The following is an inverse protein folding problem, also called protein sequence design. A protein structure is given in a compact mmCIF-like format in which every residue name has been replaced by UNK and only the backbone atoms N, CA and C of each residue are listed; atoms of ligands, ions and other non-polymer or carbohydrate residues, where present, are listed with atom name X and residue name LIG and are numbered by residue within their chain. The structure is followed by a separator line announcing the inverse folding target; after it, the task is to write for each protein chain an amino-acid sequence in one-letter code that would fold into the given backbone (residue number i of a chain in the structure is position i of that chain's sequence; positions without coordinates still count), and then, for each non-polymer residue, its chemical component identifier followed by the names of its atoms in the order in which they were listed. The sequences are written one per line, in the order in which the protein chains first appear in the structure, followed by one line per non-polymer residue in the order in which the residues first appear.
data_IF_032426446184
#
_entry.id   IF_032426446184
#
_cell.length_a   1.000
_cell.length_b   1.000
_cell.length_c   1.000
_cell.angle_alpha   90.00
_cell.angle_beta   90.00
_cell.angle_gamma   90.00
#
_symmetry.space_group_name_H-M   'P 1'
#
loop_
_entity.id
_entity.type
_entity.pdbx_description
1 polymer ?
#
# COMPACT_ATOMS: atom_id res chain seq x y z
N UNK A 1 -5.36 -14.21 -2.33
CA UNK A 1 -4.68 -13.07 -2.73
C UNK A 1 -3.68 -12.44 -2.09
N UNK A 2 -2.87 -11.90 -2.79
CA UNK A 2 -2.14 -10.84 -2.25
C UNK A 2 -2.83 -10.00 -2.30
N UNK A 3 -2.74 -8.58 -1.19
CA UNK A 3 -3.63 -7.30 -1.10
C UNK A 3 -3.06 -6.53 -1.88
N UNK A 4 -3.76 -5.90 -2.66
CA UNK A 4 -3.74 -5.39 -4.30
C UNK A 4 -3.39 -5.86 -4.78
N UNK A 5 -3.04 -7.04 -5.13
CA UNK A 5 -3.22 -8.18 -6.62
C UNK A 5 -4.13 -7.52 -7.71
N UNK A 6 -3.73 -7.47 -9.13
CA UNK A 6 -4.92 -7.27 -9.76
C UNK A 6 -5.02 -8.85 -10.65
N UNK A 7 -6.72 -8.91 -10.59
CA UNK A 7 -6.99 -10.52 -11.19
C UNK A 7 -8.21 -10.14 -11.98
N UNK A 8 -8.41 -11.19 -12.89
CA UNK A 8 -9.90 -10.85 -13.73
C UNK A 8 -10.48 -12.30 -13.37
N UNK A 9 -11.88 -11.69 -13.09
CA UNK A 9 -12.52 -13.09 -12.93
C UNK A 9 -13.57 -13.28 -13.80
N UNK A 10 -13.86 -14.16 -14.73
CA UNK A 10 -14.48 -14.68 -15.34
C UNK A 10 -16.01 -15.58 -15.09
N UNK A 11 -16.95 -15.46 -15.65
CA UNK A 11 -18.11 -16.32 -15.20
C UNK A 11 -18.73 -16.66 -16.13
N UNK A 12 -19.07 -17.88 -16.53
CA UNK A 12 -19.65 -18.53 -17.48
C UNK A 12 -21.31 -18.77 -17.34
N UNK A 13 -22.42 -17.76 -18.53
CA UNK A 13 -23.54 -17.85 -17.84
C UNK A 13 -24.04 -18.02 -19.09
N UNK A 14 -24.99 -18.72 -19.10
CA UNK A 14 -26.82 -19.40 -20.22
C UNK A 14 -27.46 -18.43 -20.04
N UNK A 15 -27.81 -18.28 -21.43
CA UNK A 15 -29.10 -17.57 -21.68
C UNK A 15 -30.47 -18.26 -21.74
N UNK A 16 -31.19 -18.67 -20.59
CA UNK A 16 -32.28 -19.32 -20.43
C UNK A 16 -33.88 -18.53 -20.80
N UNK A 17 -33.38 -17.34 -21.25
CA UNK A 17 -34.62 -16.12 -21.49
C UNK A 17 -34.99 -16.83 -22.66
N UNK A 18 -35.96 -16.12 -23.57
CA UNK A 18 -36.83 -15.65 -24.26
C UNK A 18 -36.24 -14.15 -25.29
N UNK A 19 -35.63 -13.29 -24.56
CA UNK A 19 -35.17 -12.46 -25.29
C UNK A 19 -33.51 -12.43 -25.63
N UNK A 20 -32.92 -11.91 -26.67
CA UNK A 20 -31.38 -12.00 -27.14
C UNK A 20 -30.82 -11.05 -26.09
N UNK A 21 -29.64 -11.24 -25.77
CA UNK A 21 -28.40 -10.66 -25.30
C UNK A 21 -28.53 -9.88 -26.52
N UNK A 22 -27.96 -8.18 -26.23
CA UNK A 22 -27.30 -7.50 -26.95
C UNK A 22 -26.21 -6.71 -26.11
N UNK A 23 -25.31 -6.01 -26.70
CA UNK A 23 -24.63 -5.22 -26.67
C UNK A 23 -24.70 -3.38 -25.74
N UNK A 24 -26.42 -3.89 -25.49
CA UNK A 24 -27.01 -2.81 -24.80
C UNK A 24 -27.24 -3.34 -23.45
N UNK A 25 -26.65 -4.65 -23.29
CA UNK A 25 -26.73 -5.26 -21.72
C UNK A 25 -25.53 -4.67 -21.55
N UNK A 26 -25.67 -5.37 -19.82
CA UNK A 26 -24.44 -5.10 -19.27
C UNK A 26 -23.92 -6.34 -17.96
N UNK A 27 -23.13 -6.29 -17.44
CA UNK A 27 -22.73 -7.08 -16.11
C UNK A 27 -22.72 -5.43 -15.38
N UNK A 28 -23.66 -5.95 -13.95
CA UNK A 28 -23.59 -4.69 -13.01
C UNK A 28 -23.20 -5.29 -11.61
N UNK A 29 -22.18 -4.05 -11.16
CA UNK A 29 -22.28 -4.81 -9.34
C UNK A 29 -23.11 -4.46 -8.35
N UNK A 30 -24.02 -5.48 -7.68
CA UNK A 30 -24.91 -4.87 -6.90
C UNK A 30 -24.66 -4.55 -5.62
N UNK A 31 -24.01 -5.78 -4.71
CA UNK A 31 -23.83 -5.21 -3.52
C UNK A 31 -22.46 -5.75 -2.77
N UNK A 32 -22.49 -5.73 -1.68
CA UNK A 32 -21.00 -6.38 -1.14
C UNK A 32 -19.77 -5.78 -1.76
N UNK A 33 -18.46 -6.36 -1.86
CA UNK A 33 -17.69 -5.37 -1.69
C UNK A 33 -16.93 -5.06 -3.65
N UNK A 34 -16.87 -3.85 -3.89
CA UNK A 34 -16.29 -3.30 -5.24
C UNK A 34 -14.96 -4.32 -5.75
N UNK A 35 -14.46 -3.88 -5.23
CA UNK A 35 -12.88 -4.70 -5.66
C UNK A 35 -11.97 -3.70 -6.23
N UNK A 36 -12.54 -2.52 -6.86
CA UNK A 36 -11.81 -1.64 -7.90
C UNK A 36 -12.25 -1.75 -8.94
N UNK A 37 -13.05 -2.99 -9.23
CA UNK A 37 -14.50 -3.01 -10.65
C UNK A 37 -14.91 -1.74 -10.69
N UNK A 38 -15.17 -2.06 -12.24
CA UNK A 38 -15.91 -1.13 -12.89
C UNK A 38 -17.44 -1.63 -12.60
N UNK A 39 -18.30 -0.41 -12.15
CA UNK A 39 -19.69 -0.93 -11.97
C UNK A 39 -20.76 -1.23 -12.87
N UNK A 40 -20.40 -1.16 -14.35
CA UNK A 40 -21.35 -1.56 -14.99
C UNK A 40 -20.30 -2.56 -16.37
N UNK A 41 -20.06 -3.23 -17.02
CA UNK A 41 -19.17 -3.46 -18.11
C UNK A 41 -20.23 -4.27 -19.25
N UNK A 42 -20.43 -3.46 -20.11
CA UNK A 42 -21.30 -3.90 -21.37
C UNK A 42 -20.92 -5.10 -21.68
N UNK A 43 -21.83 -5.96 -22.53
CA UNK A 43 -21.60 -7.46 -23.30
C UNK A 43 -20.40 -7.05 -24.79
N UNK A 44 -20.00 -8.21 -25.25
CA UNK A 44 -19.40 -7.73 -26.31
C UNK A 44 -20.06 -8.33 -27.86
N UNK A 45 -20.88 -9.09 -27.43
CA UNK A 45 -21.12 -9.68 -28.55
C UNK A 45 -23.22 -9.67 -28.07
N UNK A 46 -23.71 -10.34 -29.31
CA UNK A 46 -25.38 -10.87 -28.97
C UNK A 46 -25.26 -12.62 -28.77
N UNK A 47 -25.92 -12.61 -27.84
CA UNK A 47 -26.47 -14.10 -27.08
C UNK A 47 -27.60 -14.12 -27.35
N UNK A 48 -28.19 -15.52 -28.00
CA UNK A 48 -28.83 -15.80 -28.35
C UNK A 48 -29.86 -16.71 -27.50
N UNK A 49 -31.05 -16.90 -27.13
CA UNK A 49 -31.54 -18.08 -26.17
C UNK A 49 -31.12 -19.22 -26.58
N UNK A 50 -30.45 -19.95 -25.36
CA UNK A 50 -29.99 -21.49 -25.25
C UNK A 50 -28.11 -21.33 -25.10
N UNK A 51 -28.17 -19.79 -25.37
CA UNK A 51 -26.46 -20.17 -25.79
C UNK A 51 -25.88 -19.82 -24.45
N UNK A 52 -24.42 -19.97 -24.72
CA UNK A 52 -23.36 -19.18 -23.15
C UNK A 52 -22.66 -18.21 -23.72
N UNK A 53 -22.18 -17.40 -22.70
CA UNK A 53 -21.06 -16.65 -22.54
C UNK A 53 -20.03 -16.34 -21.88
N UNK A 54 -19.51 -16.19 -21.83
CA UNK A 54 -17.93 -15.72 -20.24
C UNK A 54 -17.75 -14.38 -21.00
N UNK A 55 -18.17 -13.84 -19.30
CA UNK A 55 -18.53 -12.20 -19.35
C UNK A 55 -17.06 -12.14 -17.81
N UNK A 56 -16.70 -10.91 -18.19
CA UNK A 56 -15.13 -11.06 -17.39
C UNK A 56 -15.26 -9.61 -16.66
N UNK A 57 -14.89 -9.42 -15.67
CA UNK A 57 -13.89 -7.81 -15.15
C UNK A 57 -13.07 -8.34 -14.33
N UNK A 58 -12.36 -6.91 -14.42
CA UNK A 58 -10.73 -6.48 -14.11
C UNK A 58 -11.24 -6.26 -12.45
N UNK A 59 -10.79 -6.91 -11.45
CA UNK A 59 -10.82 -6.44 -9.90
C UNK A 59 -9.42 -6.31 -9.24
N UNK A 60 -9.15 -5.35 -8.34
CA UNK A 60 -7.98 -5.71 -7.55
C UNK A 60 -8.52 -6.13 -6.43
N UNK A 61 -8.19 -6.95 -5.53
CA UNK A 61 -7.98 -7.42 -4.13
C UNK A 61 -7.63 -6.06 -3.29
N UNK A 62 -8.76 -6.01 -2.47
CA UNK A 62 -8.73 -5.44 -1.77
C UNK A 62 -7.14 -5.57 -0.64
N UNK A 63 -7.35 -4.34 -0.21
CA UNK A 63 -5.87 -3.83 0.75
C UNK A 63 -5.37 -4.30 1.86
N UNK A 64 -6.41 -4.71 2.45
CA UNK A 64 -6.57 -5.54 4.42
C UNK A 64 -6.65 -6.74 4.22
N UNK A 65 -6.19 -7.24 4.70
CA UNK A 65 -6.56 -9.10 4.60
C UNK A 65 -7.89 -9.43 5.41
N UNK A 66 -8.01 -10.10 5.15
CA UNK A 66 -9.74 -10.72 4.69
C UNK A 66 -10.85 -11.50 3.99
N UNK A 67 -12.20 -11.42 4.08
CA UNK A 67 -12.78 -12.40 2.96
C UNK A 67 -13.43 -11.11 2.38
N UNK A 68 -13.63 -11.29 1.13
CA UNK A 68 -14.44 -10.17 0.22
C UNK A 68 -15.48 -10.93 -0.81
N UNK A 69 -16.14 -10.21 -0.76
CA UNK A 69 -17.34 -10.88 -2.01
C UNK A 69 -18.16 -9.38 -2.66
N UNK A 70 -18.03 -9.54 -3.85
CA UNK A 70 -18.78 -8.79 -4.58
C UNK A 70 -19.71 -9.46 -5.41
N UNK A 71 -21.27 -8.78 -5.45
CA UNK A 71 -22.08 -9.65 -6.47
C UNK A 71 -22.87 -8.65 -7.38
N UNK A 72 -23.08 -9.93 -8.41
CA UNK A 72 -23.08 -8.84 -9.79
C UNK A 72 -24.29 -9.74 -10.12
N UNK A 73 -25.17 -8.78 -11.18
CA UNK A 73 -26.51 -8.62 -11.85
C UNK A 73 -25.87 -8.67 -13.41
N UNK A 74 -26.88 -9.39 -14.32
CA UNK A 74 -27.03 -8.57 -15.80
C UNK A 74 -27.93 -7.17 -15.65
N UNK A 75 -27.58 -6.74 -16.46
CA UNK A 75 -28.79 -5.39 -16.76
C UNK A 75 -29.17 -5.57 -17.92
N UNK A 76 -30.57 -5.37 -18.35
CA UNK A 76 -30.87 -5.25 -19.63
C UNK A 76 -31.07 -3.95 -20.68
N UNK A 77 -31.15 -3.52 -21.79
CA UNK A 77 -31.25 -2.03 -22.31
C UNK A 77 -32.47 -1.37 -21.72
N UNK A 78 -33.34 -1.23 -20.60
CA UNK A 78 -34.20 -0.71 -20.18
C UNK A 78 -33.66 -0.41 -18.69
N UNK A 79 -32.59 -0.99 -18.40
CA UNK A 79 -32.04 -0.54 -16.94
C UNK A 79 -32.65 -1.84 -15.78
N UNK A 80 -33.32 -2.54 -16.52
CA UNK A 80 -33.44 -3.37 -15.51
C UNK A 80 -33.08 -4.81 -14.86
N UNK A 81 -32.40 -5.03 -13.89
CA UNK A 81 -31.50 -5.88 -13.48
C UNK A 81 -32.28 -7.63 -13.23
N UNK A 82 -31.63 -8.31 -13.31
CA UNK A 82 -32.01 -9.35 -13.26
C UNK A 82 -30.16 -10.88 -13.11
N UNK A 83 -30.53 -11.66 -12.27
CA UNK A 83 -29.39 -12.47 -11.85
C UNK A 83 -29.39 -13.90 -12.75
N UNK A 84 -28.86 -15.29 -11.97
CA UNK A 84 -29.63 -16.41 -12.24
C UNK A 84 -30.09 -17.19 -11.02
N UNK A 85 -30.72 -18.04 -11.34
CA UNK A 85 -31.65 -19.00 -10.80
C UNK A 85 -33.11 -18.78 -11.86
N UNK A 86 -33.89 -19.80 -11.00
CA UNK A 86 -35.30 -20.15 -11.82
C UNK A 86 -36.19 -18.55 -11.78
N UNK A 87 -35.76 -17.76 -10.63
CA UNK A 87 -36.61 -16.43 -10.64
C UNK A 87 -35.77 -15.63 -11.38
N UNK A 88 -34.54 -15.92 -11.76
CA UNK A 88 -33.59 -14.19 -12.07
C UNK A 88 -32.91 -13.58 -11.35
N UNK A 89 -33.18 -14.24 -10.10
CA UNK A 89 -33.49 -12.81 -8.75
C UNK A 89 -32.52 -13.02 -7.99
N UNK A 90 -31.36 -14.04 -8.39
CA UNK A 90 -30.01 -14.49 -7.88
C UNK A 90 -28.78 -13.94 -8.81
N UNK A 91 -27.93 -13.10 -7.58
CA UNK A 91 -26.55 -12.80 -7.95
C UNK A 91 -25.67 -13.65 -8.20
N UNK A 92 -25.26 -13.76 -9.31
CA UNK A 92 -23.65 -14.57 -9.45
C UNK A 92 -22.59 -13.37 -8.49
N UNK A 93 -21.35 -14.45 -7.91
CA UNK A 93 -20.18 -13.60 -7.08
C UNK A 93 -18.72 -13.67 -7.77
N UNK A 94 -18.19 -12.51 -6.69
CA UNK A 94 -16.67 -13.61 -6.78
C UNK A 94 -16.33 -13.53 -5.30
N UNK A 95 -16.11 -14.46 -4.75
CA UNK A 95 -15.34 -14.24 -3.35
C UNK A 95 -13.57 -14.76 -3.33
N UNK A 96 -12.98 -13.64 -2.74
CA UNK A 96 -11.37 -13.56 -2.35
C UNK A 96 -11.37 -13.84 -1.01
N UNK A 97 -10.20 -14.73 -0.69
CA UNK A 97 -9.38 -14.46 0.88
C UNK A 97 -8.36 -13.46 0.40
N UNK A 98 -8.11 -11.93 0.85
CA UNK A 98 -7.11 -11.56 1.08
C UNK A 98 -6.05 -11.82 1.81
N UNK A 99 -4.77 -12.44 1.95
CA UNK A 99 -3.70 -12.76 2.95
C UNK A 99 -3.01 -11.81 2.46
N UNK A 100 -1.95 -11.38 3.35
CA UNK A 100 -0.48 -11.17 3.04
C UNK A 100 0.33 -12.40 3.21
N UNK A 101 1.75 -12.01 2.11
CA UNK A 101 2.47 -13.06 1.52
C UNK A 101 3.85 -12.64 2.09
N UNK A 102 4.38 -13.93 2.61
CA UNK A 102 5.32 -14.26 3.15
C UNK A 102 6.42 -13.67 1.61
N UNK A 103 7.30 -12.85 1.27
CA UNK A 103 8.43 -13.02 0.00
C UNK A 103 9.44 -13.27 0.42
N UNK A 104 10.12 -14.71 0.36
CA UNK A 104 11.48 -14.80 0.38
C UNK A 104 12.32 -13.64 -0.91
N UNK A 105 12.99 -12.38 -0.27
CA UNK A 105 13.41 -11.73 -0.35
C UNK A 105 15.03 -11.85 -1.38
N UNK A 106 15.35 -12.92 -1.05
CA UNK A 106 16.80 -13.73 -1.50
C UNK A 106 17.51 -13.15 -2.05
N UNK A 107 18.27 -11.84 -1.24
CA UNK A 107 18.90 -10.64 -1.20
C UNK A 107 20.28 -10.68 -1.16
N UNK A 108 19.90 -11.57 -0.24
CA UNK A 108 22.25 -11.98 -0.47
C UNK A 108 22.46 -10.65 0.82
N UNK A 109 23.90 -10.59 0.82
CA UNK A 109 24.36 -9.45 1.87
C UNK A 109 24.13 -7.76 1.24
N UNK A 110 23.71 -7.30 2.66
CA UNK A 110 23.92 -5.58 2.23
C UNK A 110 24.76 -5.08 1.34
N UNK A 111 24.30 -4.35 0.15
CA UNK A 111 24.90 -3.47 -0.33
C UNK A 111 26.04 -2.68 0.61
N UNK A 112 24.92 -1.94 1.57
CA UNK A 112 25.33 -0.78 2.73
C UNK A 112 24.21 -1.20 3.79
N UNK A 113 25.10 -1.39 5.23
CA UNK A 113 24.07 -1.08 6.29
C UNK A 113 24.90 -0.54 7.45
N UNK A 114 24.01 0.07 8.15
CA UNK A 114 24.17 0.86 9.35
C UNK A 114 23.40 0.58 10.28
N UNK A 115 24.18 -0.13 11.43
CA UNK A 115 23.41 0.09 12.55
C UNK A 115 22.85 1.17 13.74
N UNK A 116 23.01 1.99 13.27
CA UNK A 116 22.77 3.45 14.44
C UNK A 116 23.37 3.52 15.59
N UNK A 117 24.44 2.88 15.93
CA UNK A 117 24.86 2.99 16.81
C UNK A 117 26.25 4.80 17.08
N UNK A 118 26.21 4.96 15.95
CA UNK A 118 26.58 6.46 15.47
C UNK A 118 25.49 7.23 14.35
N UNK A 119 25.68 8.42 14.68
CA UNK A 119 24.74 9.18 13.95
C UNK A 119 25.50 9.55 12.63
N UNK A 120 26.73 9.10 12.57
CA UNK A 120 27.66 9.77 11.16
C UNK A 120 27.17 9.46 9.62
N UNK A 121 26.37 8.83 9.69
CA UNK A 121 25.68 8.41 8.32
C UNK A 121 24.10 8.96 8.14
N UNK A 122 23.67 10.41 9.17
CA UNK A 122 22.12 10.98 9.02
C UNK A 122 22.52 12.51 9.36
N UNK A 123 21.74 13.22 8.81
CA UNK A 123 21.25 14.33 8.42
C UNK A 123 20.23 14.17 10.34
N UNK A 124 20.56 14.94 11.41
CA UNK A 124 20.40 15.33 12.68
C UNK A 124 19.15 16.80 12.67
N UNK A 125 17.88 16.25 12.17
CA UNK A 125 17.23 17.48 12.63
C UNK A 125 16.89 18.15 14.38
N UNK A 126 17.42 19.56 13.90
CA UNK A 126 17.36 20.25 14.95
C UNK A 126 16.35 21.35 15.12
N UNK A 127 15.22 21.04 14.59
CA UNK A 127 14.24 22.34 14.35
C UNK A 127 13.05 22.49 15.32
N UNK A 128 12.11 23.62 15.24
CA UNK A 128 11.35 23.60 16.59
C UNK A 128 10.16 22.86 16.86
N UNK A 129 10.01 21.69 15.30
CA UNK A 129 8.93 20.52 15.99
C UNK A 129 9.58 18.90 16.03
N UNK A 130 10.73 18.98 15.61
CA UNK A 130 11.38 17.39 15.41
C UNK A 130 13.16 17.32 15.83
N UNK A 131 13.66 16.78 16.91
CA UNK A 131 14.84 16.91 17.14
C UNK A 131 15.52 15.17 16.48
N UNK A 132 16.44 14.91 16.19
CA UNK A 132 17.01 13.68 15.90
C UNK A 132 17.95 13.67 16.92
N UNK A 133 18.48 13.06 17.76
CA UNK A 133 19.41 12.19 18.96
C UNK A 133 20.10 10.90 18.71
N UNK A 134 21.15 10.52 18.43
CA UNK A 134 21.99 9.79 18.79
C UNK A 134 22.02 9.47 20.59
N UNK A 135 22.02 8.24 21.09
CA UNK A 135 22.25 7.41 22.35
C UNK A 135 21.67 5.69 22.55
N UNK A 136 21.90 5.31 23.35
CA UNK A 136 22.33 4.24 23.21
C UNK A 136 21.96 3.05 22.43
N UNK A 137 22.90 3.11 21.36
CA UNK A 137 22.77 2.13 20.35
C UNK A 137 22.33 2.29 19.27
N UNK A 138 21.38 3.44 19.45
CA UNK A 138 20.11 3.67 18.38
C UNK A 138 19.89 5.34 17.70
N UNK A 139 19.68 5.69 16.55
CA UNK A 139 19.20 6.70 16.74
C UNK A 139 17.69 7.31 16.77
N UNK A 140 17.48 8.13 17.88
CA UNK A 140 16.53 8.30 18.18
C UNK A 140 15.60 10.13 17.69
N UNK A 141 14.51 9.49 17.01
CA UNK A 141 13.59 10.90 16.72
C UNK A 141 12.61 11.31 17.13
N UNK A 142 12.56 12.52 17.53
CA UNK A 142 11.65 12.77 18.37
C UNK A 142 10.67 14.21 17.69
N UNK A 143 9.06 14.23 17.74
CA UNK A 143 8.43 15.18 17.07
C UNK A 143 8.02 15.51 18.56
N UNK A 144 8.36 16.79 18.81
CA UNK A 144 8.31 17.37 19.86
C UNK A 144 6.61 17.91 20.25
N UNK A 145 6.22 18.43 19.02
CA UNK A 145 4.55 19.01 19.43
C UNK A 145 3.76 18.28 18.49
N UNK A 146 2.57 17.87 18.68
CA UNK A 146 1.43 17.05 17.57
C UNK A 146 1.20 18.23 16.85
N UNK A 147 0.68 17.73 15.39
CA UNK A 147 0.08 18.54 14.26
C UNK A 147 1.19 19.61 13.79
N UNK A 148 2.31 19.19 13.66
CA UNK A 148 3.22 19.95 13.19
C UNK A 148 3.60 19.75 11.92
N UNK A 149 2.51 18.37 11.31
CA UNK A 149 3.28 17.74 10.23
C UNK A 149 4.23 16.32 9.95
N UNK A 150 4.82 15.76 9.28
CA UNK A 150 5.78 14.97 9.24
C UNK A 150 7.35 16.21 9.01
N UNK A 151 7.95 15.81 8.99
CA UNK A 151 9.65 16.24 8.81
C UNK A 151 10.95 15.13 8.91
N UNK A 152 11.83 14.79 8.23
CA UNK A 152 12.32 13.94 7.56
C UNK A 152 13.70 14.06 7.64
N UNK A 153 14.92 13.65 8.16
CA UNK A 153 16.12 13.95 8.04
C UNK A 153 16.99 12.96 6.82
N UNK A 154 17.62 13.28 6.01
CA UNK A 154 18.48 12.34 4.96
C UNK A 154 19.60 11.30 5.58
N UNK A 155 19.65 10.40 4.80
CA UNK A 155 21.51 10.11 4.98
C UNK A 155 22.01 10.78 4.49
N UNK A 156 23.30 10.47 4.27
CA UNK A 156 24.39 11.34 3.47
C UNK A 156 24.83 10.23 2.87
N UNK A 157 23.81 8.86 1.89
CA UNK A 157 24.57 8.43 0.87
C UNK A 157 24.11 8.93 -0.30
N UNK A 158 25.23 8.86 -1.32
CA UNK A 158 24.61 8.86 -2.66
C UNK A 158 23.11 8.62 -2.73
N UNK A 159 22.49 8.96 -4.02
CA UNK A 159 21.11 8.80 -4.44
C UNK A 159 21.58 7.55 -5.21
N UNK A 160 20.16 6.46 -5.10
CA UNK A 160 20.34 5.42 -5.51
C UNK A 160 18.85 5.26 -6.15
N UNK A 161 18.91 4.02 -7.10
CA UNK A 161 17.56 3.93 -7.89
C UNK A 161 16.93 2.88 -7.79
N UNK A 162 17.37 1.81 -8.37
CA UNK A 162 16.80 0.44 -8.17
C UNK A 162 17.48 -0.39 -6.93
N UNK A 163 16.02 -0.26 -5.66
CA UNK A 163 16.90 -1.02 -4.16
C UNK A 163 15.53 -1.47 -4.09
N UNK A 164 16.28 -2.43 -2.71
CA UNK A 164 15.14 -2.59 -1.54
C UNK A 164 16.03 -2.06 -0.17
N UNK A 165 15.27 -1.50 0.43
CA UNK A 165 15.39 -0.42 1.13
C UNK A 165 14.91 -1.11 2.64
N UNK A 166 15.61 -1.34 3.65
CA UNK A 166 14.65 -2.03 4.92
C UNK A 166 15.38 -0.99 6.27
N UNK A 167 14.23 -0.73 7.38
CA UNK A 167 14.66 -0.10 8.71
C UNK A 167 14.10 -0.74 9.79
N UNK A 168 14.64 -0.90 11.19
CA UNK A 168 13.78 -1.30 12.09
C UNK A 168 13.84 -0.10 12.94
N UNK A 169 12.34 -0.06 13.24
CA UNK A 169 11.98 0.88 13.85
C UNK A 169 11.55 0.49 15.39
N UNK A 170 11.53 1.19 16.08
CA UNK A 170 11.15 0.71 17.55
C UNK A 170 10.35 1.99 17.94
N UNK A 171 9.27 1.54 18.30
CA UNK A 171 7.98 2.56 19.12
C UNK A 171 8.68 3.17 20.63
N UNK A 172 8.43 4.10 21.29
CA UNK A 172 8.13 4.66 22.27
C UNK A 172 7.88 4.56 23.33
N UNK A 173 7.34 4.75 24.61
CA UNK A 173 6.26 4.32 25.57
C UNK A 173 4.89 4.95 25.65
N UNK A 174 4.92 6.32 24.13
CA UNK A 174 3.97 6.79 23.77
C UNK A 174 3.60 6.08 22.35
N UNK A 175 2.62 5.73 21.73
CA UNK A 175 2.22 5.77 20.39
C UNK A 175 1.15 5.47 20.26
N UNK A 176 0.43 6.35 19.74
CA UNK A 176 -1.01 6.30 19.38
C UNK A 176 -1.80 6.59 18.22
N UNK A 177 -2.91 6.00 17.57
CA UNK A 177 -3.88 6.49 16.46
C UNK A 177 -2.89 6.86 15.28
N UNK A 178 -2.55 7.90 15.09
CA UNK A 178 -2.10 8.26 13.28
C UNK A 178 -0.76 8.99 13.92
N UNK A 179 -0.12 8.99 14.88
CA UNK A 179 1.46 9.57 15.64
C UNK A 179 1.97 8.59 14.09
N UNK A 180 2.84 8.54 13.69
CA UNK A 180 3.37 7.92 12.39
C UNK A 180 5.27 8.55 12.38
N UNK A 181 5.95 7.16 11.71
CA UNK A 181 7.28 7.44 11.29
C UNK A 181 7.16 6.54 9.64
N UNK A 182 8.30 6.18 9.46
CA UNK A 182 8.41 5.83 7.71
C UNK A 182 10.10 6.46 7.52
N UNK A 183 9.59 6.05 6.02
CA UNK A 183 10.79 6.36 5.13
C UNK A 183 10.09 7.15 4.16
N UNK A 184 11.51 8.39 3.76
CA UNK A 184 11.31 8.89 2.89
C UNK A 184 12.88 8.36 1.15
N UNK A 185 12.20 8.06 0.38
CA UNK A 185 13.21 7.25 -1.08
C UNK A 185 12.88 8.10 -1.80
N UNK A 186 13.36 7.64 -2.92
CA UNK A 186 13.99 8.19 -4.10
C UNK A 186 14.11 10.01 -3.91
N UNK A 187 14.66 10.60 -3.00
CA UNK A 187 14.44 11.83 -2.82
C UNK A 187 15.66 12.59 -4.01
N UNK A 188 15.16 13.47 -4.65
CA UNK A 188 16.20 14.29 -5.56
C UNK A 188 16.29 15.53 -4.99
N UNK A 189 16.13 15.94 -3.97
CA UNK A 189 16.48 17.05 -3.19
C UNK A 189 15.27 16.88 -1.30
N UNK A 190 16.14 17.88 -0.68
CA UNK A 190 15.59 17.48 0.82
C UNK A 190 14.31 17.78 0.93
N UNK A 191 13.24 18.71 0.18
CA UNK A 191 11.47 18.65 0.36
C UNK A 191 10.92 17.77 -0.75
N UNK A 192 11.75 16.91 -1.80
CA UNK A 192 10.58 16.30 -2.49
C UNK A 192 11.09 14.35 -2.37
N UNK A 193 10.39 13.75 -2.86
CA UNK A 193 10.34 11.71 -2.66
C UNK A 193 9.27 10.95 -2.57
N UNK A 194 9.34 10.27 -2.33
CA UNK A 194 8.42 8.66 -2.02
C UNK A 194 8.36 8.74 -0.31
N UNK A 195 7.26 9.12 0.38
CA UNK A 195 7.04 9.14 1.68
C UNK A 195 6.25 7.47 1.95
N UNK A 196 6.73 6.74 2.42
CA UNK A 196 6.23 5.55 3.02
C UNK A 196 6.53 5.62 4.69
N UNK A 197 5.39 5.49 5.47
CA UNK A 197 5.00 5.58 6.62
C UNK A 197 3.92 4.42 7.30
N UNK A 198 4.20 3.84 8.24
CA UNK A 198 3.62 3.44 9.59
C UNK A 198 2.85 4.42 10.58
N UNK A 199 1.57 3.78 11.05
CA UNK A 199 1.02 4.53 12.14
C UNK A 199 0.99 3.78 13.35
N UNK A 200 0.88 4.05 14.51
CA UNK A 200 0.74 3.59 15.59
C UNK A 200 -0.48 2.75 15.66
N UNK A 201 -1.28 2.74 15.33
CA UNK A 201 -2.85 2.33 15.35
C UNK A 201 -2.89 0.69 14.03
N UNK A 202 -1.43 0.41 13.48
CA UNK A 202 -1.58 -0.37 12.50
C UNK A 202 -1.52 -0.02 11.25
N UNK A 203 -1.52 1.01 10.92
CA UNK A 203 -1.87 1.65 9.61
C UNK A 203 -0.76 1.98 8.74
N UNK A 204 -0.90 1.70 7.36
CA UNK A 204 0.10 2.55 6.48
C UNK A 204 -0.15 3.37 5.30
N UNK A 205 0.26 4.14 4.49
CA UNK A 205 0.02 4.97 3.28
C UNK A 205 1.62 5.11 2.36
N UNK A 206 1.36 5.58 1.69
CA UNK A 206 2.57 5.59 0.50
C UNK A 206 2.00 7.04 -0.07
N UNK A 207 2.75 8.09 -0.20
CA UNK A 207 2.61 9.01 -1.22
C UNK A 207 4.25 9.89 -1.79
N UNK A 208 3.31 10.86 -2.82
CA UNK A 208 4.59 11.52 -3.43
C UNK A 208 4.28 12.78 -2.92
N UNK A 209 5.76 14.01 -2.59
CA UNK A 209 5.67 15.29 -1.73
C UNK A 209 6.60 15.46 -3.15
N UNK A 210 6.17 16.89 -3.35
CA UNK A 210 6.99 17.76 -4.33
C UNK A 210 7.50 18.99 -4.11
N UNK A 211 7.70 19.20 -2.54
CA UNK A 211 7.99 20.21 -1.59
C UNK A 211 6.56 21.53 -1.33
N UNK A 212 5.52 21.01 -2.55
CA UNK A 212 4.31 21.80 -2.01
C UNK A 212 2.94 20.85 -2.22
N UNK A 213 2.84 19.89 -2.92
CA UNK A 213 1.45 18.52 -3.05
C UNK A 213 1.95 17.78 -2.58
N UNK A 214 0.84 16.84 -1.88
CA UNK A 214 0.61 16.08 -1.79
C UNK A 214 0.00 15.15 -2.59
N UNK A 215 0.30 14.26 -2.83
CA UNK A 215 -0.65 12.85 -3.93
C UNK A 215 -0.16 11.72 -3.32
N UNK A 216 -1.08 11.09 -2.93
CA UNK A 216 -1.54 9.82 -2.50
C UNK A 216 -1.62 8.81 -3.53
N UNK A 217 -0.15 7.80 -3.20
CA UNK A 217 -0.35 6.40 -3.72
C UNK A 217 -1.40 5.78 -3.35
N UNK A 218 -1.21 5.02 -1.84
CA UNK A 218 -1.81 4.95 -1.52
C UNK A 218 -2.24 6.12 0.58
N UNK A 219 -3.47 6.15 0.51
CA UNK A 219 -4.25 6.46 1.83
C UNK A 219 -3.98 5.63 2.93
N UNK A 220 -4.09 5.87 4.14
CA UNK A 220 -4.19 5.03 5.39
C UNK A 220 -5.26 3.75 5.53
N UNK A 221 -4.02 2.80 5.15
CA UNK A 221 -4.62 1.41 5.13
C UNK A 221 -3.88 0.46 5.95
N UNK A 222 -4.99 -0.69 6.93
CA UNK A 222 -4.52 -1.25 7.98
C UNK A 222 -3.72 -2.65 7.21
N UNK A 223 -2.63 -2.89 7.70
CA UNK A 223 -1.75 -4.07 7.64
C UNK A 223 -1.66 -5.21 8.67
N UNK A 224 -1.94 -6.62 8.80
CA UNK A 224 -2.28 -6.51 9.96
C UNK A 224 -0.55 -7.60 10.21
N UNK A 225 0.57 -7.57 9.72
CA UNK A 225 1.57 -7.38 10.16
C UNK A 225 2.09 -6.44 10.56
N UNK A 226 1.57 -4.91 10.52
CA UNK A 226 2.15 -4.29 11.36
C UNK A 226 1.79 -4.29 12.42
N UNK A 227 3.04 -4.23 13.98
CA UNK A 227 2.46 -4.28 15.11
C UNK A 227 2.19 -2.47 15.62
N UNK A 228 0.93 -2.69 16.13
CA UNK A 228 0.55 -1.46 17.03
C UNK A 228 1.14 -1.01 18.33
N UNK A 229 0.55 0.31 18.82
CA UNK A 229 1.11 0.65 19.77
C UNK A 229 2.44 0.54 20.17
N UNK A 230 2.71 1.10 21.73
CA UNK A 230 4.06 1.47 21.90
C UNK A 230 4.69 0.18 22.81
N UNK A 231 6.26 0.52 22.70
CA UNK A 231 7.14 -0.50 22.49
C UNK A 231 7.17 -1.90 21.87
N UNK A 232 7.01 -1.26 20.14
CA UNK A 232 6.59 -2.59 19.31
C UNK A 232 8.07 -2.06 18.05
N UNK A 233 8.60 -3.16 18.05
CA UNK A 233 9.78 -3.32 16.91
C UNK A 233 8.92 -3.57 16.12
N UNK A 234 9.08 -3.19 14.50
CA UNK A 234 8.43 -3.08 13.01
C UNK A 234 9.83 -3.14 12.45
N UNK A 235 9.67 -3.98 11.33
CA UNK A 235 10.93 -4.06 10.49
C UNK A 235 10.10 -3.15 8.85
N UNK A 236 10.16 -2.13 8.62
CA UNK A 236 9.50 -1.50 7.13
C UNK A 236 11.04 -1.95 5.52
N UNK A 237 10.08 -2.39 5.15
CA UNK A 237 10.91 -2.65 3.96
C UNK A 237 10.08 -1.92 2.56
N UNK A 238 11.00 -1.43 2.10
CA UNK A 238 10.40 -0.74 0.62
C UNK A 238 11.40 -1.70 -0.90
N UNK A 239 10.67 -1.77 -1.81
CA UNK A 239 11.68 -2.31 -3.01
C UNK A 239 10.98 -1.37 -3.90
N UNK A 240 11.73 -0.90 -4.80
CA UNK A 240 11.91 0.16 -5.61
C UNK A 240 12.50 -0.60 -6.81
N UNK A 241 12.08 -1.03 -8.46
CA UNK A 241 12.72 -1.38 -9.07
C UNK A 241 11.81 -0.87 -10.43
N UNK A 242 12.49 0.14 -11.46
CA UNK A 242 11.65 0.52 -12.34
C UNK A 242 11.10 1.58 -11.83
N UNK A 243 9.74 1.24 -11.97
CA UNK A 243 8.34 2.00 -11.53
C UNK A 243 7.86 0.91 -10.96
N UNK A 244 7.99 0.29 -10.76
CA UNK A 244 7.81 -1.02 -9.31
C UNK A 244 8.03 -0.47 -8.28
N UNK A 245 7.01 -0.78 -7.03
CA UNK A 245 7.37 -0.10 -5.82
C UNK A 245 6.60 -1.55 -4.92
N UNK A 246 6.97 -2.22 -4.15
CA UNK A 246 6.80 -3.26 -3.32
C UNK A 246 6.61 -2.72 -1.96
N UNK A 247 5.55 -2.50 -1.05
CA UNK A 247 5.77 -2.66 0.36
C UNK A 247 6.19 -3.56 1.46
N UNK A 248 6.40 -3.23 2.01
CA UNK A 248 6.83 -4.66 3.47
C UNK A 248 6.79 -4.17 4.83
N UNK A 249 6.37 -5.16 5.56
CA UNK A 249 6.25 -5.06 7.07
C UNK A 249 6.35 -6.11 7.69
N UNK A 250 7.11 -6.25 8.45
CA UNK A 250 7.70 -7.63 9.21
C UNK A 250 7.99 -8.53 8.44
N UNK A 251 8.52 -8.32 7.02
CA UNK A 251 8.90 -10.11 6.20
C UNK A 251 7.30 -9.99 5.51
N UNK A 252 6.41 -9.14 5.67
CA UNK A 252 5.30 -9.31 5.01
C UNK A 252 5.06 -8.79 3.76
N UNK A 253 4.94 -8.76 2.26
CA UNK A 253 4.46 -7.45 1.35
C UNK A 253 3.36 -7.28 1.55
N UNK A 254 3.16 -5.57 1.50
CA UNK A 254 1.95 -5.36 1.92
C UNK A 254 0.84 -4.73 1.06
N UNK A 255 1.83 -4.50 0.01
CA UNK A 255 1.42 -3.91 -1.51
C UNK A 255 2.78 -3.92 -2.40
N UNK A 256 2.03 -3.47 -3.69
CA UNK A 256 2.26 -3.36 -4.35
C UNK A 256 1.76 -2.27 -5.75
N UNK A 257 2.65 -1.24 -5.97
CA UNK A 257 1.84 -0.11 -7.03
C UNK A 257 3.11 -0.02 -8.05
N UNK A 258 2.89 1.04 -9.54
CA UNK A 258 3.49 1.27 -10.08
C UNK A 258 3.35 2.67 -10.39
N UNK A 259 4.40 3.94 -10.15
CA UNK A 259 4.42 4.98 -10.14
C UNK A 259 5.77 5.38 -10.47
N UNK A 260 6.22 6.18 -11.90
CA UNK A 260 7.00 6.72 -12.13
C UNK A 260 7.57 8.45 -12.11
N UNK A 261 6.88 8.95 -10.60
CA UNK A 261 7.14 10.86 -10.47
C UNK A 261 8.75 10.83 -10.07
N UNK A 262 9.33 9.92 -8.96
CA UNK A 262 10.95 10.08 -9.13
C UNK A 262 11.83 8.21 -9.24
N UNK A 263 12.69 8.76 -10.29
CA UNK A 263 13.40 7.54 -10.48
C UNK A 263 14.69 7.17 -9.75
N UNK A 264 15.41 8.13 -9.30
CA UNK A 264 16.64 8.21 -8.00
C UNK A 264 16.10 8.99 -7.20
N UNK A 265 17.17 8.94 -6.32
CA UNK A 265 17.42 9.73 -5.23
C UNK A 265 17.71 9.47 -3.99
N UNK A 266 18.23 10.19 -2.95
CA UNK A 266 18.50 10.08 -1.43
C UNK A 266 17.40 9.06 -0.79
N UNK A 267 17.58 8.95 0.51
CA UNK A 267 16.51 8.10 1.55
C UNK A 267 16.75 8.95 2.36
N UNK A 268 15.87 8.94 3.35
CA UNK A 268 15.59 9.03 5.02
C UNK A 268 14.57 8.45 5.74
N UNK A 269 14.28 8.76 6.64
CA UNK A 269 13.72 8.60 7.98
C UNK A 269 12.95 10.25 8.66
N UNK A 270 11.36 9.58 8.03
CA UNK A 270 10.40 10.24 8.50
C UNK A 270 10.26 10.33 10.38
N UNK A 271 9.31 10.90 10.56
CA UNK A 271 8.27 11.48 11.63
C UNK A 271 7.28 12.08 11.81
N UNK A 272 6.31 12.10 12.80
CA UNK A 272 5.48 13.30 12.99
C UNK A 272 4.30 12.58 13.71
N UNK A 273 3.83 13.71 14.59
CA UNK A 273 2.53 13.33 15.78
C UNK A 273 1.17 14.14 15.26
N UNK A 274 0.35 13.29 15.58
CA UNK A 274 -1.19 13.93 15.22
C UNK A 274 -1.24 14.48 16.94
N UNK A 275 -1.16 13.78 17.93
CA UNK A 275 -1.68 13.52 19.48
C UNK A 275 -1.18 13.69 20.76
N UNK A 276 0.72 13.40 20.31
CA UNK A 276 1.48 12.70 21.16
C UNK A 276 2.60 13.87 21.09
N UNK A 277 2.74 14.53 22.71
CA UNK A 277 3.81 15.71 22.92
C UNK A 277 4.93 14.60 22.70
N UNK A 278 6.18 15.18 22.46
CA UNK A 278 7.38 14.35 22.22
C UNK A 278 7.37 12.93 22.13
N UNK A 279 6.39 12.66 20.89
CA UNK A 279 6.51 11.22 20.42
C UNK A 279 7.56 10.83 19.83
N UNK A 280 8.46 9.45 20.58
CA UNK A 280 9.37 9.25 19.84
C UNK A 280 9.51 7.78 18.89
N UNK A 281 10.11 7.51 18.45
CA UNK A 281 10.90 6.21 17.66
C UNK A 281 12.43 6.43 17.52
N UNK A 282 12.45 5.21 17.90
CA UNK A 282 14.69 4.89 17.57
C UNK A 282 14.02 4.04 16.73
N UNK A 283 15.58 4.46 15.35
CA UNK A 283 16.11 3.05 14.66
C UNK A 283 17.21 2.68 14.80
N UNK A 284 17.10 1.46 15.20
CA UNK A 284 17.75 0.14 15.35
C UNK A 284 18.84 -0.08 14.15
N UNK A 285 18.12 -0.19 13.36
CA UNK A 285 19.15 -0.44 11.97
C UNK A 285 18.57 -0.19 10.31
N UNK A 286 19.35 0.71 9.54
CA UNK A 286 18.99 0.47 7.78
C UNK A 286 19.95 -0.05 7.06
N UNK A 287 19.48 -0.49 6.37
CA UNK A 287 20.04 -1.60 5.19
C UNK A 287 19.50 -1.24 4.24
N UNK A 288 20.34 -1.00 2.74
CA UNK A 288 19.54 -1.09 1.30
C UNK A 288 20.51 -2.47 1.09
N UNK A 289 19.92 -2.93 0.01
CA UNK A 289 20.67 -3.86 -1.44
C UNK A 289 20.22 -3.00 -2.64
N UNK A 290 21.41 -3.10 -3.59
CA UNK A 290 21.10 -2.52 -4.97
C UNK A 290 20.62 -3.40 -5.87
N UNK A 291 19.69 -3.66 -6.51
CA UNK A 291 19.27 -4.33 -7.17
C UNK A 291 19.21 -5.18 -9.02
N UNK A 292 20.25 -3.65 -9.30
CA UNK A 292 20.47 -4.42 -10.41
C UNK A 292 22.26 -3.14 -10.33
N UNK A 293 23.14 -3.09 -9.97
CA UNK A 293 24.03 -2.51 -9.47
C UNK A 293 25.04 -2.59 -10.70
#
# INVERSE_FOLDING_TARGET
MLAGQEFIKTWRLENSGTCNWTDKYAIVFVDGDPMNGASSVPLTSSITPGSTVDVSVTLKAPGTTGSYQGNWELQDAGGIKFGTGRNADQPFFVKIKVVEGVSELNLGTPTWSDNLDDANHWYLLDTDNTKFTEGDGVLEMKSIHPGGGEEWGLSNRPAIKDFYLQATFITGDSCSWLDRYGLLARAPDPNAGYVFEFTCDGHYRLYTWDGENYKALQEWRAAASIKAGPDQTNVMGLWMEGDTIRLYANGFKIAEFTDSTYDEGEFGLVIGSVNTDNFTVSVDRVEYWELNP
#
